data_IF_351890515146
#
_entry.id   IF_351890515146
#
_cell.length_a   1.000
_cell.length_b   1.000
_cell.length_c   1.000
_cell.angle_alpha   90.00
_cell.angle_beta   90.00
_cell.angle_gamma   90.00
#
_symmetry.space_group_name_H-M   'P 1'
#
loop_
_entity.id
_entity.type
_entity.pdbx_description
1 polymer ?
#
# COMPACT_ATOMS: atom_id res chain seq x y z
N UNK A 1 12.07 1.68 -9.38
CA UNK A 1 11.71 3.20 -8.55
C UNK A 1 10.36 2.68 -8.13
N UNK A 2 10.86 2.56 -6.00
CA UNK A 2 9.79 2.48 -5.32
C UNK A 2 8.45 3.30 -5.43
N UNK A 3 7.16 3.57 -6.10
CA UNK A 3 6.37 4.22 -5.95
C UNK A 3 5.63 4.69 -4.44
N UNK A 4 6.44 4.97 -2.91
CA UNK A 4 5.67 5.24 -2.44
C UNK A 4 4.33 6.14 -2.06
N UNK A 5 3.58 5.95 -1.43
CA UNK A 5 2.69 7.54 -0.94
C UNK A 5 3.01 8.63 -0.23
N UNK A 6 3.11 9.44 -1.08
CA UNK A 6 3.77 11.18 -0.57
C UNK A 6 3.79 10.78 0.73
N UNK A 7 4.87 11.53 1.73
CA UNK A 7 5.36 11.53 3.51
C UNK A 7 3.67 12.06 3.63
N UNK A 8 3.25 13.16 3.21
CA UNK A 8 2.11 14.12 3.09
C UNK A 8 0.45 13.31 3.37
N UNK A 9 0.64 12.70 2.16
CA UNK A 9 -0.84 11.78 2.07
C UNK A 9 -0.78 10.63 3.45
N UNK A 10 0.22 10.26 3.40
CA UNK A 10 0.60 8.73 4.77
C UNK A 10 0.01 9.96 6.19
N UNK A 11 0.53 10.84 6.18
CA UNK A 11 0.15 12.06 7.35
C UNK A 11 -1.70 12.38 7.26
N UNK A 12 -1.66 12.51 6.31
CA UNK A 12 -3.16 13.13 6.06
C UNK A 12 -4.34 11.76 6.74
N UNK A 13 -3.81 10.22 6.20
CA UNK A 13 -4.41 9.37 6.47
C UNK A 13 -4.50 9.31 7.63
N UNK A 14 -3.02 8.99 7.94
CA UNK A 14 -2.62 8.71 9.73
C UNK A 14 -3.53 9.19 10.82
N UNK A 15 -3.48 10.53 10.67
CA UNK A 15 -4.51 12.02 10.93
C UNK A 15 -6.32 11.61 10.91
N UNK A 16 -6.41 10.70 10.12
CA UNK A 16 -8.03 10.49 9.82
C UNK A 16 -8.52 11.91 9.37
N UNK A 17 -7.48 13.22 8.61
CA UNK A 17 -8.15 14.43 8.36
C UNK A 17 -9.08 14.42 7.60
N UNK A 18 -9.29 13.52 6.49
CA UNK A 18 -10.52 13.60 5.41
C UNK A 18 -10.80 12.29 5.38
N UNK A 19 -12.18 12.07 6.13
CA UNK A 19 -13.31 11.21 6.14
C UNK A 19 -13.54 10.33 4.92
N UNK A 20 -13.88 11.28 4.38
CA UNK A 20 -14.18 10.50 2.70
C UNK A 20 -13.08 10.00 1.49
N UNK A 21 -11.67 10.28 2.05
CA UNK A 21 -10.90 10.25 1.70
C UNK A 21 -10.53 8.62 2.09
N UNK A 22 -10.28 8.61 3.76
CA UNK A 22 -10.01 7.12 4.26
C UNK A 22 -11.24 6.41 3.67
N UNK A 23 -12.70 6.38 3.77
CA UNK A 23 -13.46 5.91 3.23
C UNK A 23 -13.43 4.96 1.81
N UNK A 24 -13.16 5.81 1.02
CA UNK A 24 -12.75 5.72 -0.32
C UNK A 24 -11.40 4.52 -0.05
N UNK A 25 -9.85 5.24 0.38
CA UNK A 25 -8.94 3.93 0.89
C UNK A 25 -9.22 3.25 1.69
N UNK A 26 -9.92 2.65 2.36
CA UNK A 26 -10.89 1.84 3.08
C UNK A 26 -11.82 0.78 2.56
N UNK A 27 -12.01 1.49 0.83
CA UNK A 27 -12.99 0.40 0.28
C UNK A 27 -11.75 -0.49 -0.87
N UNK A 28 -10.45 -0.40 -0.47
CA UNK A 28 -9.14 -1.16 -1.12
C UNK A 28 -8.27 -1.93 -0.74
N UNK A 29 -8.15 -2.85 -1.24
CA UNK A 29 -6.84 -3.51 -0.39
C UNK A 29 -5.70 -3.06 -0.80
N UNK A 30 -4.67 -3.29 0.33
CA UNK A 30 -3.40 -2.66 -0.14
C UNK A 30 -2.66 -3.02 -1.21
N UNK A 31 -3.15 -4.58 -2.01
CA UNK A 31 -2.68 -5.11 -3.38
C UNK A 31 -3.35 -4.87 -4.62
N UNK A 32 -4.46 -4.12 -4.44
CA UNK A 32 -5.03 -3.63 -5.51
C UNK A 32 -4.73 -2.11 -5.64
N UNK A 33 -4.04 -1.49 -4.58
CA UNK A 33 -3.73 -0.19 -4.79
C UNK A 33 -2.41 -0.16 -5.26
N UNK A 34 -1.38 -1.35 -5.02
CA UNK A 34 0.30 -1.42 -5.18
C UNK A 34 -0.02 -1.78 -6.84
N UNK A 35 -1.02 -2.68 -7.44
CA UNK A 35 -1.07 -3.12 -8.68
C UNK A 35 -1.61 -2.04 -9.59
N UNK A 36 -2.79 -1.18 -9.05
CA UNK A 36 -3.15 -0.55 -10.30
C UNK A 36 -2.12 0.94 -10.46
N UNK A 37 -0.71 1.16 -9.85
CA UNK A 37 0.08 2.74 -9.43
C UNK A 37 1.15 1.33 -10.18
N UNK A 38 1.14 0.42 -10.35
CA UNK A 38 2.86 -0.05 -10.65
C UNK A 38 3.48 -0.05 -9.42
N UNK A 39 3.30 -0.09 -8.43
CA UNK A 39 4.24 0.07 -7.59
C UNK A 39 4.71 -1.12 -6.64
N UNK A 40 5.93 -1.28 -5.98
CA UNK A 40 5.79 -2.49 -4.91
C UNK A 40 5.22 -2.19 -3.37
N UNK A 41 4.69 -3.15 -2.98
CA UNK A 41 4.20 -3.35 -1.92
C UNK A 41 5.32 -3.71 -0.83
N UNK A 42 5.55 -3.01 0.19
CA UNK A 42 6.74 -3.24 1.05
C UNK A 42 5.51 -3.68 2.18
N UNK A 43 5.83 -5.22 2.79
CA UNK A 43 5.61 -5.73 4.37
C UNK A 43 5.87 -6.95 4.29
N UNK A 44 6.12 -7.43 5.95
CA UNK A 44 6.68 -8.52 6.26
C UNK A 44 5.56 -10.17 5.79
N UNK A 45 4.49 -9.85 5.38
CA UNK A 45 3.38 -10.49 5.40
C UNK A 45 3.24 -10.89 3.52
N UNK A 46 4.43 -11.16 3.63
CA UNK A 46 4.94 -11.96 2.23
C UNK A 46 3.43 -12.87 1.76
N UNK A 47 3.92 -14.04 2.14
CA UNK A 47 3.03 -14.95 2.15
C UNK A 47 1.37 -14.98 1.94
N UNK A 48 0.44 -13.63 2.39
CA UNK A 48 -1.09 -13.12 1.74
C UNK A 48 -1.02 -12.89 0.89
N UNK A 49 0.13 -12.08 0.36
CA UNK A 49 0.24 -11.23 -1.18
C UNK A 49 0.75 -11.58 -2.35
N UNK A 50 1.66 -13.10 -2.04
CA UNK A 50 2.11 -13.98 -2.55
C UNK A 50 1.58 -14.47 -3.77
N UNK A 51 0.39 -14.57 -3.66
CA UNK A 51 -0.79 -14.82 -4.92
C UNK A 51 -1.60 -14.38 -5.72
N UNK A 52 -0.98 -12.86 -5.42
CA UNK A 52 -1.62 -11.86 -6.46
C UNK A 52 -0.41 -11.58 -7.55
N UNK A 53 -1.38 -12.18 -8.34
CA UNK A 53 -0.43 -12.13 -10.14
C UNK A 53 0.33 -10.51 -10.60
N UNK A 54 1.51 -10.53 -10.83
CA UNK A 54 1.84 -9.05 -11.34
C UNK A 54 2.10 -8.28 -10.27
N UNK A 55 1.40 -8.59 -9.18
CA UNK A 55 2.21 -7.62 -7.88
C UNK A 55 3.88 -7.58 -7.28
N UNK A 56 4.38 -7.09 -7.46
CA UNK A 56 5.76 -6.31 -7.04
C UNK A 56 6.07 -6.53 -5.11
N UNK A 57 6.21 -7.31 -4.16
CA UNK A 57 6.68 -7.32 -3.17
C UNK A 57 7.87 -7.51 -2.95
N UNK A 58 8.47 -6.47 -1.44
CA UNK A 58 9.57 -6.41 -0.61
C UNK A 58 9.44 -6.38 0.97
N UNK A 59 10.08 -7.57 1.32
CA UNK A 59 9.96 -7.43 2.73
C UNK A 59 10.96 -7.11 3.22
N UNK A 60 10.07 -5.58 4.36
CA UNK A 60 10.93 -4.89 5.39
C UNK A 60 11.88 -5.42 6.68
N UNK A 61 11.90 -6.89 7.02
CA UNK A 61 12.46 -7.29 8.01
C UNK A 61 13.80 -8.37 7.39
N UNK A 62 13.71 -8.04 5.85
CA UNK A 62 15.02 -8.83 5.56
C UNK A 62 16.24 -8.06 5.32
N UNK A 63 16.42 -7.60 6.66
CA UNK A 63 17.87 -6.54 6.66
C UNK A 63 18.50 -6.86 8.15
#
# INVERSE_FOLDING_TARGET
MIHPLDTNVCIHLLNERHPSVLQHFRSHTPAEIARAHDATLVTHNVGEFSRVAGLRLEDWEGG
#
